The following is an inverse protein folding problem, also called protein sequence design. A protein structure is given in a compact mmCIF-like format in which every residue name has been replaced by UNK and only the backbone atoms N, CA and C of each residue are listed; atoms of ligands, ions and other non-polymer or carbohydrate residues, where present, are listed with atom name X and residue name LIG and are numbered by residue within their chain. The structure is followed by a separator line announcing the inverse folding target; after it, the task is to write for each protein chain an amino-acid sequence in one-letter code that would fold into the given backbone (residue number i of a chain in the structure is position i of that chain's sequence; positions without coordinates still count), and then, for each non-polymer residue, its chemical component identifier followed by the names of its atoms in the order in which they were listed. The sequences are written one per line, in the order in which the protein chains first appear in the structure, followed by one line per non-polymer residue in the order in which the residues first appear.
data_IF_630135537272
#
_entry.id   IF_630135537272
#
_cell.length_a   1.000
_cell.length_b   1.000
_cell.length_c   1.000
_cell.angle_alpha   90.00
_cell.angle_beta   90.00
_cell.angle_gamma   90.00
#
_symmetry.space_group_name_H-M   'P 1'
#
loop_
_entity.id
_entity.type
_entity.pdbx_description
1 polymer ?
#
# COMPACT_ATOMS: atom_id res chain seq x y z
N UNK A 1 34.43 -15.57 13.65
CA UNK A 1 33.35 -14.70 13.49
C UNK A 1 32.53 -15.61 12.54
N UNK A 2 33.25 -16.61 11.42
CA UNK A 2 32.43 -16.86 10.52
C UNK A 2 31.13 -18.23 11.12
N UNK A 3 31.58 -18.11 12.16
CA UNK A 3 30.79 -19.40 12.61
C UNK A 3 29.23 -18.49 13.25
N UNK A 4 29.80 -17.61 14.01
CA UNK A 4 28.75 -16.82 14.48
C UNK A 4 27.58 -16.49 13.13
N UNK A 5 28.10 -15.94 11.99
CA UNK A 5 27.15 -15.83 11.35
C UNK A 5 26.09 -16.50 10.41
N UNK A 6 26.97 -18.17 10.51
CA UNK A 6 26.61 -19.13 10.01
C UNK A 6 24.55 -19.41 11.05
N UNK A 7 25.02 -19.21 12.35
CA UNK A 7 23.91 -19.27 13.37
C UNK A 7 23.03 -18.25 13.44
N UNK A 8 23.22 -17.11 13.11
CA UNK A 8 22.86 -16.19 13.09
C UNK A 8 21.70 -15.96 11.79
N UNK A 9 22.48 -16.66 10.10
CA UNK A 9 21.22 -17.07 9.73
C UNK A 9 20.18 -17.98 9.42
N UNK A 10 21.20 -19.36 10.36
CA UNK A 10 19.83 -20.27 10.51
C UNK A 10 18.84 -19.48 11.75
N UNK A 11 18.92 -18.97 12.47
CA UNK A 11 18.02 -18.45 13.39
C UNK A 11 17.10 -17.48 12.95
N UNK A 12 17.61 -16.22 11.90
CA UNK A 12 17.11 -15.43 11.19
C UNK A 12 16.22 -16.34 10.01
N UNK A 13 16.64 -17.52 9.80
CA UNK A 13 15.68 -18.08 8.97
C UNK A 13 14.21 -18.84 9.60
N UNK A 14 14.29 -19.13 10.65
CA UNK A 14 13.84 -19.93 11.92
C UNK A 14 12.66 -18.93 12.60
N UNK A 15 12.63 -17.59 12.58
CA UNK A 15 12.55 -16.26 12.50
C UNK A 15 11.25 -15.99 11.67
N UNK A 16 11.81 -16.24 10.59
CA UNK A 16 10.78 -15.77 8.98
C UNK A 16 10.07 -17.00 9.14
N UNK A 17 10.25 -18.01 9.60
CA UNK A 17 9.17 -19.01 9.34
C UNK A 17 8.15 -18.95 10.53
N UNK A 18 8.20 -18.28 11.58
CA UNK A 18 7.22 -17.46 12.78
C UNK A 18 6.55 -16.35 11.93
N UNK A 19 6.68 -15.75 10.30
CA UNK A 19 6.00 -15.24 9.96
C UNK A 19 4.99 -15.60 9.71
N UNK A 20 3.61 -15.46 10.08
CA UNK A 20 2.56 -16.02 9.76
C UNK A 20 2.10 -15.52 8.38
N UNK A 21 2.22 -15.35 7.22
CA UNK A 21 2.28 -15.08 5.93
C UNK A 21 0.31 -15.21 5.90
N UNK A 22 0.04 -13.99 5.51
CA UNK A 22 -1.42 -13.92 5.44
C UNK A 22 -1.91 -14.79 4.18
N UNK A 23 -3.18 -15.80 4.65
CA UNK A 23 -3.68 -16.47 3.16
C UNK A 23 -3.85 -16.23 2.07
N UNK A 24 -3.38 -15.96 0.61
CA UNK A 24 -3.57 -15.71 -0.26
C UNK A 24 -4.83 -14.64 -0.54
N UNK A 25 -6.13 -15.77 -0.14
CA UNK A 25 -7.58 -14.97 0.00
C UNK A 25 -8.05 -13.76 1.32
N UNK A 26 -7.01 -13.78 1.84
CA UNK A 26 -7.22 -12.30 2.94
C UNK A 26 -6.17 -11.61 2.32
N UNK A 27 -5.24 -11.41 1.41
CA UNK A 27 -4.65 -10.83 1.13
C UNK A 27 -5.30 -10.30 -0.27
N UNK A 28 -5.93 -11.01 -0.95
CA UNK A 28 -6.72 -10.63 -2.35
C UNK A 28 -8.19 -9.51 -1.86
N UNK A 29 -8.81 -10.11 -0.21
CA UNK A 29 -9.82 -9.72 -0.03
C UNK A 29 -9.80 -8.20 0.46
N UNK A 30 -8.49 -8.05 1.20
CA UNK A 30 -7.84 -6.92 1.95
C UNK A 30 -7.52 -5.98 0.77
N UNK A 31 -6.65 -6.46 0.23
CA UNK A 31 -6.36 -5.46 -1.59
C UNK A 31 -7.86 -4.80 -2.44
N UNK A 32 -8.59 -5.67 -2.18
CA UNK A 32 -9.91 -5.37 -3.00
C UNK A 32 -10.64 -4.12 -2.07
N UNK A 33 -10.53 -4.09 -0.89
CA UNK A 33 -11.14 -2.67 -0.34
C UNK A 33 -10.29 -1.92 -0.48
N UNK A 34 -9.12 -1.66 -0.55
CA UNK A 34 -8.47 -0.63 -0.81
C UNK A 34 -8.71 -0.10 -1.83
N UNK A 35 -8.44 -1.16 -2.83
CA UNK A 35 -8.81 -0.43 -4.50
C UNK A 35 -10.37 0.41 -4.23
N UNK A 36 -11.37 -0.20 -3.82
CA UNK A 36 -12.35 0.65 -3.76
C UNK A 36 -12.02 1.75 -2.92
N UNK A 37 -11.48 2.33 -1.77
CA UNK A 37 -11.33 3.60 -1.27
C UNK A 37 -10.16 4.22 -2.08
N UNK A 38 -9.30 3.73 -2.86
CA UNK A 38 -8.55 4.64 -3.51
C UNK A 38 -9.40 4.86 -5.15
N UNK A 39 -10.07 4.22 -5.64
CA UNK A 39 -10.83 4.80 -6.46
C UNK A 39 -11.92 5.92 -6.03
N UNK A 40 -12.55 5.93 -4.93
CA UNK A 40 -13.53 6.98 -4.24
C UNK A 40 -12.93 8.09 -3.88
N UNK A 41 -11.68 7.85 -3.44
CA UNK A 41 -10.53 9.38 -3.46
C UNK A 41 -10.12 9.99 -4.63
N UNK A 42 -9.99 9.13 -5.79
CA UNK A 42 -9.24 9.49 -6.70
C UNK A 42 -10.14 10.14 -7.60
N UNK A 43 -11.67 9.69 -7.60
CA UNK A 43 -12.65 10.50 -7.84
C UNK A 43 -12.86 11.94 -7.54
N UNK A 44 -12.70 12.12 -5.60
CA UNK A 44 -13.38 13.05 -4.77
C UNK A 44 -12.21 14.26 -5.52
N UNK A 45 -10.82 13.54 -5.39
CA UNK A 45 -9.47 14.71 -5.77
C UNK A 45 -9.95 14.74 -6.72
N UNK A 46 -9.62 14.43 -7.67
CA UNK A 46 -10.20 14.64 -9.09
C UNK A 46 -11.54 15.35 -9.68
N UNK A 47 -12.13 15.56 -8.97
CA UNK A 47 -13.51 16.51 -8.94
C UNK A 47 -13.35 17.86 -9.05
N UNK A 48 -12.45 18.18 -7.70
CA UNK A 48 -11.77 18.93 -6.73
C UNK A 48 -10.56 19.52 -7.52
N UNK A 49 -10.05 18.81 -8.12
CA UNK A 49 -9.33 19.59 -9.35
C UNK A 49 -9.53 19.89 -10.29
N UNK A 50 -10.71 19.68 -11.52
CA UNK A 50 -11.70 20.43 -12.11
C UNK A 50 -12.50 21.10 -11.46
N UNK A 51 -12.81 21.55 -10.24
CA UNK A 51 -13.51 22.78 -9.92
C UNK A 51 -12.65 23.64 -9.38
N UNK A 52 -11.28 23.53 -9.29
CA UNK A 52 -10.70 24.69 -8.90
C UNK A 52 -9.73 25.38 -9.92
N UNK A 53 -9.15 23.96 -11.16
CA UNK A 53 -8.78 24.75 -12.38
C UNK A 53 -9.86 25.55 -12.90
N UNK A 54 -11.18 25.49 -13.22
CA UNK A 54 -12.28 25.70 -13.79
C UNK A 54 -12.60 27.25 -13.05
N UNK A 55 -12.22 27.22 -11.52
CA UNK A 55 -12.16 28.32 -11.14
C UNK A 55 -11.41 29.36 -11.07
N UNK A 56 -10.24 29.01 -11.62
CA UNK A 56 -8.92 29.72 -11.35
C UNK A 56 -8.89 30.17 -13.00
N UNK A 57 -9.21 29.51 -14.18
CA UNK A 57 -9.31 29.79 -15.60
C UNK A 57 -10.42 30.58 -15.25
N UNK A 58 -11.59 31.22 -14.68
CA UNK A 58 -12.57 32.02 -14.45
C UNK A 58 -11.61 33.79 -13.83
N UNK A 59 -10.94 33.29 -13.04
CA UNK A 59 -10.34 34.15 -12.13
C UNK A 59 -9.41 35.18 -13.15
N UNK A 60 -8.84 34.58 -13.87
CA UNK A 60 -7.37 34.86 -14.59
C UNK A 60 -8.01 35.66 -16.09
N UNK A 61 -9.19 35.23 -15.93
CA UNK A 61 -10.06 35.97 -17.78
C UNK A 61 -10.59 37.66 -16.94
#
# INVERSE_FOLDING_TARGET
MLAKAKTFFEDVQAELAKVTWPTRKETISTAQVVVVIIVIISLYLGACDVVLTKLIRSILR
#
